data_IF_194199349179
#
_entry.id   IF_194199349179
#
_cell.length_a   1.000
_cell.length_b   1.000
_cell.length_c   1.000
_cell.angle_alpha   90.00
_cell.angle_beta   90.00
_cell.angle_gamma   90.00
#
_symmetry.space_group_name_H-M   'P 1'
#
loop_
_entity.id
_entity.type
_entity.pdbx_description
1 polymer ?
#
# COMPACT_ATOMS: atom_id res chain seq x y z
N UNK A 1 -1.22 19.73 -30.63
CA UNK A 1 -0.85 19.12 -29.83
C UNK A 1 0.30 19.23 -29.29
N UNK A 2 0.49 19.50 -27.94
CA UNK A 2 1.71 19.47 -26.96
C UNK A 2 1.40 18.14 -26.36
N UNK A 3 2.63 17.37 -26.62
CA UNK A 3 3.47 16.80 -25.80
C UNK A 3 2.60 15.60 -24.40
N UNK A 4 2.40 14.48 -25.16
CA UNK A 4 2.67 13.47 -23.88
C UNK A 4 3.99 13.26 -22.97
N UNK A 5 4.70 14.18 -23.15
CA UNK A 5 6.02 13.75 -22.12
C UNK A 5 5.63 14.37 -20.36
N UNK A 6 7.02 13.27 -19.77
CA UNK A 6 6.26 13.76 -18.03
C UNK A 6 5.94 13.12 -17.20
N UNK A 7 5.01 11.86 -17.46
CA UNK A 7 4.64 10.95 -16.61
C UNK A 7 5.47 9.39 -16.38
N UNK A 8 6.63 9.79 -16.77
CA UNK A 8 7.86 8.47 -16.79
C UNK A 8 9.12 8.94 -15.54
N UNK A 9 8.44 9.68 -14.71
CA UNK A 9 9.36 9.82 -13.67
C UNK A 9 8.61 8.91 -12.39
N UNK A 10 9.02 7.77 -11.51
CA UNK A 10 10.36 7.51 -11.22
C UNK A 10 9.92 5.82 -11.39
N UNK A 11 11.12 5.03 -11.75
CA UNK A 11 11.29 3.85 -11.66
C UNK A 11 12.62 3.52 -11.16
N UNK A 12 13.35 4.70 -10.55
CA UNK A 12 14.69 4.58 -9.58
C UNK A 12 14.43 4.19 -8.43
N UNK A 13 14.45 2.36 -8.35
CA UNK A 13 14.69 1.68 -7.33
C UNK A 13 13.85 0.37 -7.69
N UNK A 14 14.39 -0.70 -7.28
CA UNK A 14 13.37 -1.99 -7.65
C UNK A 14 12.46 -2.07 -6.34
N UNK A 15 10.81 -2.43 -6.68
CA UNK A 15 10.10 -2.29 -5.75
C UNK A 15 10.80 -3.34 -4.42
N UNK A 16 10.27 -2.93 -2.98
CA UNK A 16 11.11 -3.54 -1.79
C UNK A 16 10.28 -4.76 -2.15
N UNK A 17 11.01 -6.20 -1.63
CA UNK A 17 10.94 -7.28 -1.83
C UNK A 17 9.72 -7.98 -0.53
N UNK A 18 9.64 -7.09 0.38
CA UNK A 18 8.67 -7.53 1.45
C UNK A 18 7.19 -7.00 0.75
N UNK A 19 7.06 -5.62 -0.26
CA UNK A 19 5.62 -5.36 -0.63
C UNK A 19 5.23 -6.65 -1.73
N UNK A 20 6.14 -7.38 -2.35
CA UNK A 20 5.89 -8.23 -2.88
C UNK A 20 5.24 -9.32 -2.49
N UNK A 21 5.25 -9.77 -0.89
CA UNK A 21 4.80 -10.85 -0.35
C UNK A 21 4.05 -9.98 0.94
N UNK A 22 2.95 -10.34 0.64
CA UNK A 22 1.80 -9.83 1.57
C UNK A 22 2.19 -10.84 2.91
N UNK A 23 2.42 -12.27 2.92
CA UNK A 23 2.92 -13.05 4.27
C UNK A 23 4.09 -12.41 4.77
N UNK A 24 4.76 -11.26 4.44
CA UNK A 24 6.08 -10.72 4.64
C UNK A 24 5.58 -10.58 6.27
N UNK A 25 6.65 -10.99 7.34
CA UNK A 25 6.65 -11.03 8.65
C UNK A 25 7.06 -9.69 9.52
N UNK A 26 7.09 -8.87 8.56
CA UNK A 26 7.51 -7.26 8.86
C UNK A 26 5.53 -7.01 9.04
N UNK A 27 4.86 -7.26 8.05
CA UNK A 27 3.58 -6.81 8.49
C UNK A 27 2.86 -7.64 9.67
N UNK A 28 3.62 -8.38 10.31
CA UNK A 28 2.38 -8.77 11.38
C UNK A 28 2.61 -8.02 12.75
N UNK A 29 3.42 -7.07 12.82
CA UNK A 29 3.54 -6.30 13.96
C UNK A 29 3.63 -4.94 13.65
N UNK A 30 2.79 -3.86 14.41
CA UNK A 30 2.79 -2.75 14.13
C UNK A 30 4.23 -1.73 14.10
N UNK A 31 4.90 -2.22 15.63
CA UNK A 31 6.32 -1.52 15.45
C UNK A 31 6.89 -2.07 14.29
N UNK A 32 7.20 -3.39 13.87
CA UNK A 32 8.15 -3.89 12.41
C UNK A 32 7.60 -3.10 11.08
N UNK A 33 5.68 -3.14 10.99
CA UNK A 33 5.45 -1.95 9.93
C UNK A 33 5.64 -1.03 9.91
N UNK A 34 6.51 0.18 10.89
CA UNK A 34 6.33 1.31 11.12
C UNK A 34 7.73 1.69 10.69
N UNK A 35 8.39 0.70 11.41
CA UNK A 35 10.11 0.75 11.11
C UNK A 35 10.58 0.36 9.83
N UNK A 36 9.91 -0.40 9.49
CA UNK A 36 10.18 -0.18 7.77
C UNK A 36 9.84 0.59 7.08
N UNK A 37 8.71 1.17 7.35
CA UNK A 37 8.16 2.46 6.74
C UNK A 37 9.00 3.34 6.97
N UNK A 38 9.59 3.52 8.18
CA UNK A 38 10.25 4.89 8.37
C UNK A 38 11.79 4.37 7.44
N UNK A 39 12.25 3.32 7.66
CA UNK A 39 13.72 2.95 7.10
C UNK A 39 13.70 3.14 5.52
N UNK A 40 12.56 2.94 5.16
CA UNK A 40 12.06 3.06 3.36
C UNK A 40 11.63 4.69 2.95
N UNK A 41 11.86 5.66 4.43
CA UNK A 41 11.57 7.05 3.98
C UNK A 41 9.99 7.48 3.99
N UNK A 42 9.07 6.94 4.00
CA UNK A 42 7.85 7.18 4.61
C UNK A 42 7.32 7.33 5.75
N UNK A 43 6.44 8.19 5.91
CA UNK A 43 5.56 8.54 6.93
C UNK A 43 4.96 7.73 7.43
N UNK A 44 4.93 7.16 9.23
CA UNK A 44 3.78 6.84 9.89
C UNK A 44 4.30 6.62 11.19
N UNK A 45 3.62 6.28 12.45
CA UNK A 45 3.94 5.66 13.72
C UNK A 45 3.41 4.24 13.96
N UNK A 46 3.95 3.96 14.92
CA UNK A 46 3.54 2.68 15.22
C UNK A 46 2.18 2.62 15.99
N UNK A 47 1.68 4.24 16.34
CA UNK A 47 0.35 4.23 16.84
C UNK A 47 -0.89 4.18 15.64
N UNK A 48 -0.20 4.55 14.32
CA UNK A 48 -1.41 4.58 13.58
C UNK A 48 -1.43 3.19 12.61
N UNK A 49 0.23 2.00 12.64
CA UNK A 49 0.05 0.57 12.25
C UNK A 49 -1.19 -0.24 13.07
N UNK A 50 -1.31 0.30 14.54
CA UNK A 50 -1.81 -0.59 15.89
C UNK A 50 -3.47 -0.09 15.48
N UNK A 51 -3.68 1.10 14.90
CA UNK A 51 -5.30 1.17 14.44
C UNK A 51 -5.67 0.38 13.16
N UNK A 52 -4.70 -0.81 12.75
CA UNK A 52 -4.89 -0.94 11.50
C UNK A 52 -5.74 -2.30 11.57
N UNK A 53 -6.71 -2.95 11.22
CA UNK A 53 -7.17 -3.93 11.16
C UNK A 53 -6.25 -5.43 11.48
N UNK A 54 -5.28 -5.60 10.77
CA UNK A 54 -4.40 -6.54 10.54
C UNK A 54 -3.43 -6.28 9.35
N UNK A 55 -2.78 -7.58 9.62
CA UNK A 55 -1.18 -7.61 8.78
C UNK A 55 -1.86 -7.11 7.57
N UNK A 56 -2.54 -7.09 6.63
CA UNK A 56 -2.96 -6.76 5.22
C UNK A 56 -3.16 -5.42 4.92
N UNK A 57 -3.69 -5.05 6.14
CA UNK A 57 -4.06 -3.43 6.46
C UNK A 57 -3.11 -2.82 6.46
N UNK A 58 -2.04 -3.21 6.93
CA UNK A 58 -0.49 -2.57 7.24
C UNK A 58 0.22 -2.73 6.06
N UNK A 59 0.41 -4.25 5.22
CA UNK A 59 1.07 -3.97 3.87
C UNK A 59 0.02 -3.02 2.94
N UNK A 60 -1.03 -2.88 2.94
CA UNK A 60 -1.49 -1.70 2.12
C UNK A 60 -1.29 -0.49 2.57
N UNK A 61 -1.04 -0.03 3.93
CA UNK A 61 -0.68 0.96 4.06
C UNK A 61 0.76 1.48 3.60
N UNK A 62 1.67 0.58 3.70
CA UNK A 62 3.08 0.53 3.66
C UNK A 62 3.24 0.68 1.59
N UNK A 63 2.05 -0.01 0.86
CA UNK A 63 2.30 -0.04 -0.38
C UNK A 63 1.58 1.00 -0.86
N UNK A 64 0.46 1.58 -0.12
CA UNK A 64 -0.39 2.73 -0.65
C UNK A 64 0.98 3.86 -0.45
N UNK A 65 1.70 4.23 0.35
CA UNK A 65 2.49 5.12 0.86
C UNK A 65 3.86 4.93 -0.03
N UNK A 66 4.06 3.93 0.05
CA UNK A 66 5.33 3.87 -1.59
C UNK A 66 4.92 3.72 -2.99
N UNK A 67 4.32 3.82 -3.43
CA UNK A 67 3.20 4.19 -4.57
C UNK A 67 2.94 5.40 -5.15
N UNK A 68 2.59 6.22 -3.60
CA UNK A 68 2.56 7.41 -3.70
C UNK A 68 3.61 8.34 -3.96
N UNK A 69 4.85 7.81 -3.53
CA UNK A 69 6.21 8.34 -3.29
C UNK A 69 6.76 8.15 -4.64
N UNK A 70 6.70 7.29 -5.48
CA UNK A 70 6.91 6.52 -6.59
C UNK A 70 5.84 7.30 -7.75
N UNK A 71 5.01 8.21 -7.77
CA UNK A 71 4.53 9.14 -8.42
C UNK A 71 3.04 7.81 -9.10
N UNK A 72 2.75 7.02 -8.50
CA UNK A 72 1.42 5.52 -9.23
C UNK A 72 0.50 6.10 -8.28
N UNK A 73 0.44 7.10 -9.26
CA UNK A 73 -1.13 7.48 -9.08
C UNK A 73 -1.96 8.36 -10.25
N UNK A 74 -3.36 8.30 -10.58
CA UNK A 74 -4.01 8.99 -11.12
C UNK A 74 -4.89 9.94 -10.90
N UNK A 75 -4.91 10.97 -11.59
CA UNK A 75 -6.07 12.05 -11.39
C UNK A 75 -7.63 11.13 -11.50
N UNK A 76 -8.49 11.22 -10.62
CA UNK A 76 -9.64 10.91 -10.68
C UNK A 76 -10.66 11.86 -11.26
N UNK A 77 -11.80 11.60 -11.91
CA UNK A 77 -13.23 12.61 -12.32
C UNK A 77 -13.54 14.06 -11.71
N UNK A 78 -13.33 13.95 -10.13
CA UNK A 78 -13.40 14.74 -9.14
C UNK A 78 -12.20 15.69 -9.03
N UNK A 79 -11.12 15.21 -9.46
CA UNK A 79 -9.67 16.18 -8.97
C UNK A 79 -8.71 15.25 -8.16
N UNK A 80 -9.03 14.04 -7.48
CA UNK A 80 -8.57 13.61 -6.54
C UNK A 80 -7.61 12.49 -7.01
N UNK A 81 -6.70 12.37 -6.31
CA UNK A 81 -5.37 11.29 -6.45
C UNK A 81 -5.72 10.09 -6.26
N UNK A 82 -6.03 9.01 -7.09
CA UNK A 82 -5.90 7.81 -6.96
C UNK A 82 -4.87 7.11 -6.66
N UNK A 83 -4.35 5.79 -6.40
CA UNK A 83 -3.86 4.80 -6.65
C UNK A 83 -3.78 4.21 -7.70
N UNK A 84 -2.94 4.19 -9.30
CA UNK A 84 -2.79 3.44 -10.21
C UNK A 84 -2.72 1.85 -9.90
N UNK A 85 -3.40 1.22 -9.49
CA UNK A 85 -3.74 -0.36 -9.44
C UNK A 85 -2.93 -1.08 -10.39
N UNK A 86 -3.59 -0.81 -11.85
CA UNK A 86 -2.29 -1.28 -13.13
C UNK A 86 -0.75 -0.80 -12.94
N UNK A 87 -0.28 -0.47 -12.88
CA UNK A 87 1.14 0.57 -12.16
C UNK A 87 1.48 -0.27 -11.24
N UNK A 88 0.84 -0.41 -10.22
CA UNK A 88 1.44 -1.11 -8.84
C UNK A 88 2.02 -2.72 -9.13
N UNK A 89 0.32 -3.30 -9.76
CA UNK A 89 0.75 -4.91 -10.43
C UNK A 89 1.93 -5.48 -11.04
N UNK A 90 2.16 -4.37 -12.08
CA UNK A 90 3.29 -4.21 -12.75
C UNK A 90 4.54 -4.03 -12.22
N UNK A 91 4.39 -3.58 -11.12
CA UNK A 91 5.51 -3.26 -10.09
C UNK A 91 5.67 -4.38 -9.26
N UNK A 92 4.87 -5.63 -9.16
CA UNK A 92 4.84 -6.63 -8.80
C UNK A 92 4.02 -6.58 -7.36
N UNK A 93 3.56 -5.09 -6.69
CA UNK A 93 2.66 -5.43 -5.62
C UNK A 93 1.49 -5.94 -6.00
N UNK A 94 1.46 -7.35 -4.84
CA UNK A 94 -0.13 -7.94 -4.96
C UNK A 94 -1.29 -6.98 -4.60
N UNK A 95 -2.49 -7.34 -5.19
CA UNK A 95 -3.95 -6.96 -5.16
C UNK A 95 -4.27 -7.36 -3.75
N UNK A 96 -4.66 -6.46 -3.07
CA UNK A 96 -5.07 -6.37 -1.55
C UNK A 96 -6.49 -6.56 -1.07
N UNK A 97 -7.58 -7.11 -2.42
CA UNK A 97 -8.69 -7.94 -2.63
C UNK A 97 -9.57 -8.05 -1.50
N UNK A 98 -10.00 -9.37 -1.51
CA UNK A 98 -10.92 -9.35 -0.68
C UNK A 98 -10.49 -9.88 0.89
N UNK A 99 -9.75 -9.83 1.17
CA UNK A 99 -8.83 -10.61 2.10
C UNK A 99 -8.64 -9.44 3.53
N UNK A 100 -8.17 -8.47 3.05
CA UNK A 100 -8.21 -6.81 3.43
C UNK A 100 -9.54 -6.65 3.75
N UNK A 101 -10.53 -6.92 3.08
CA UNK A 101 -11.72 -6.46 3.61
C UNK A 101 -12.40 -6.95 4.39
N UNK A 102 -12.45 -8.43 4.61
CA UNK A 102 -12.54 -9.62 5.78
C UNK A 102 -11.88 -8.99 6.83
N UNK A 103 -10.45 -8.99 7.03
CA UNK A 103 -10.01 -8.29 7.94
C UNK A 103 -10.93 -6.96 8.38
N UNK A 104 -10.84 -6.30 8.15
CA UNK A 104 -11.33 -4.89 8.54
C UNK A 104 -13.13 -5.30 8.97
N UNK A 105 -13.80 -6.16 8.24
CA UNK A 105 -14.90 -6.17 8.95
C UNK A 105 -15.13 -7.45 10.18
N UNK A 106 -14.25 -8.37 10.48
CA UNK A 106 -13.75 -8.95 11.48
C UNK A 106 -13.19 -8.17 12.91
N UNK A 107 -12.45 -6.94 12.25
CA UNK A 107 -12.14 -5.89 13.24
C UNK A 107 -13.33 -5.27 13.64
N UNK A 108 -14.47 -4.82 12.61
CA UNK A 108 -15.39 -4.31 13.16
C UNK A 108 -16.46 -4.95 13.74
N UNK A 109 -16.38 -6.22 14.05
CA UNK A 109 -17.40 -7.43 15.05
C UNK A 109 -18.53 -8.07 13.65
N UNK A 110 -17.98 -7.64 12.44
CA UNK A 110 -18.96 -8.35 11.30
C UNK A 110 -18.06 -9.49 11.11
N UNK A 111 -19.36 -10.56 11.62
CA UNK A 111 -19.45 -12.21 11.25
C UNK A 111 -19.59 -12.07 9.71
N UNK A 112 -18.10 -12.71 9.45
CA UNK A 112 -18.20 -13.08 7.82
C UNK A 112 -18.97 -14.53 7.95
N UNK A 113 -20.20 -14.99 8.01
CA UNK A 113 -20.31 -16.42 7.72
C UNK A 113 -19.88 -16.84 6.11
N UNK A 114 -18.82 -17.80 6.59
CA UNK A 114 -18.45 -18.87 5.08
C UNK A 114 -19.43 -19.95 4.75
#
# INVERSE_FOLDING_TARGET
MRRRADSQAILEGDTPAELKDLCHSVWERPASAADWMSTNGLESSTAEMSALAGPLSRHFAASAAWARRQGMVREGTNGMSLLDYPLMRDAGIPPHGGARMEEKMTAAGVKVSS
#
